data_IF_924509576136
#
_entry.id   IF_924509576136
#
_cell.length_a   1.000
_cell.length_b   1.000
_cell.length_c   1.000
_cell.angle_alpha   90.00
_cell.angle_beta   90.00
_cell.angle_gamma   90.00
#
_symmetry.space_group_name_H-M   'P 1'
#
loop_
_entity.id
_entity.type
_entity.pdbx_description
1 polymer ?
#
# COMPACT_ATOMS: atom_id res chain seq x y z
N UNK A 1 2.74 -1.64 0.45
CA UNK A 1 2.91 -3.15 -0.11
C UNK A 1 1.78 -3.04 -1.17
N UNK A 2 2.60 -3.97 -2.18
CA UNK A 2 2.18 -4.13 -3.38
C UNK A 2 2.48 -6.07 -3.81
N UNK A 3 1.50 -6.06 -4.56
CA UNK A 3 1.69 -7.73 -5.43
C UNK A 3 0.33 -7.85 -6.23
N UNK A 4 0.65 -8.77 -6.90
CA UNK A 4 -0.32 -9.07 -7.91
C UNK A 4 -1.46 -10.03 -7.56
N UNK A 5 -2.46 -9.15 -7.78
CA UNK A 5 -4.05 -9.63 -7.94
C UNK A 5 -4.13 -11.18 -8.23
N UNK A 6 -4.25 -12.11 -7.63
CA UNK A 6 -4.18 -13.60 -8.63
C UNK A 6 -5.82 -14.38 -9.06
N UNK A 7 -6.19 -14.95 -9.95
CA UNK A 7 -6.74 -14.97 -10.71
C UNK A 7 -8.36 -15.25 -9.86
N UNK A 8 -9.32 -14.53 -9.75
CA UNK A 8 -10.54 -14.84 -9.13
C UNK A 8 -10.50 -13.80 -7.32
N UNK A 9 -9.25 -13.20 -6.85
CA UNK A 9 -9.29 -12.70 -6.13
C UNK A 9 -9.51 -11.42 -5.97
N UNK A 10 -10.49 -10.97 -5.28
CA UNK A 10 -11.02 -9.44 -5.09
C UNK A 10 -9.52 -8.58 -4.69
N UNK A 11 -9.91 -7.49 -5.48
CA UNK A 11 -8.49 -6.50 -5.13
C UNK A 11 -7.93 -6.15 -3.50
N UNK A 12 -9.04 -6.02 -3.34
CA UNK A 12 -9.13 -5.48 -1.97
C UNK A 12 -8.42 -6.79 -0.84
N UNK A 13 -9.11 -7.80 -1.17
CA UNK A 13 -8.19 -9.37 -0.56
C UNK A 13 -6.90 -9.86 -0.79
N UNK A 14 -6.61 -9.38 -2.40
CA UNK A 14 -5.08 -8.99 -2.71
C UNK A 14 -4.91 -8.12 -1.53
N UNK A 15 -4.47 -6.79 -1.55
CA UNK A 15 -4.24 -6.08 -0.47
C UNK A 15 -4.17 -6.27 0.93
N UNK A 16 -4.94 -6.64 1.20
CA UNK A 16 -4.87 -7.99 3.05
C UNK A 16 -3.85 -8.91 2.47
N UNK A 17 -3.59 -9.86 1.59
CA UNK A 17 -2.86 -10.70 1.99
C UNK A 17 -1.45 -10.18 1.50
N UNK A 18 -1.22 -9.60 0.59
CA UNK A 18 -0.14 -9.25 0.40
C UNK A 18 0.70 -8.53 1.94
N UNK A 19 -0.12 -7.82 2.87
CA UNK A 19 0.09 -6.81 3.17
C UNK A 19 0.76 -7.96 5.06
N UNK A 20 0.15 -8.87 4.39
CA UNK A 20 0.42 -10.37 5.78
C UNK A 20 1.75 -10.71 5.20
N UNK A 21 1.57 -10.88 4.03
CA UNK A 21 2.51 -11.74 3.49
C UNK A 21 4.43 -11.37 3.43
N UNK A 22 4.13 -9.90 2.64
CA UNK A 22 5.13 -9.18 2.81
C UNK A 22 5.98 -8.24 3.92
N UNK A 23 5.21 -7.76 4.70
CA UNK A 23 5.02 -7.27 6.00
C UNK A 23 4.97 -8.04 7.78
N UNK A 24 3.85 -9.14 7.49
CA UNK A 24 3.96 -9.55 8.65
C UNK A 24 2.48 -8.69 9.32
N UNK A 25 1.95 -8.27 8.78
CA UNK A 25 0.89 -6.64 9.38
C UNK A 25 -0.26 -7.87 9.31
N UNK A 26 -1.02 -8.67 10.45
CA UNK A 26 -2.38 -9.54 10.65
C UNK A 26 -3.23 -8.77 11.04
N UNK A 27 -4.24 -9.34 10.49
CA UNK A 27 -5.79 -8.49 11.33
C UNK A 27 -5.93 -7.11 10.96
N UNK A 28 -5.77 -6.94 9.45
CA UNK A 28 -5.51 -5.67 9.30
C UNK A 28 -7.33 -6.30 8.37
N UNK A 29 -7.95 -4.59 8.02
CA UNK A 29 -9.83 -4.43 7.57
C UNK A 29 -8.96 -3.46 6.13
N UNK A 30 -10.40 -3.57 5.50
CA UNK A 30 -10.43 -2.59 4.12
C UNK A 30 -11.26 -1.57 4.45
N UNK A 31 -10.88 -0.21 4.93
CA UNK A 31 -11.56 0.52 4.92
C UNK A 31 -11.92 1.59 4.14
N UNK A 32 -11.35 1.41 2.86
CA UNK A 32 -12.29 2.27 1.70
C UNK A 32 -10.94 1.12 0.39
N UNK A 33 -12.02 1.39 -0.23
CA UNK A 33 -11.61 1.67 -1.57
C UNK A 33 -10.92 3.28 -2.35
N UNK A 34 -9.76 3.30 -3.14
CA UNK A 34 -9.21 4.02 -2.75
C UNK A 34 -9.09 4.24 -4.82
N UNK A 35 -9.70 3.71 -5.37
CA UNK A 35 -9.45 3.38 -6.99
C UNK A 35 -8.42 2.95 -7.14
N UNK A 36 -8.55 3.06 -8.89
CA UNK A 36 -7.79 2.25 -10.05
C UNK A 36 -6.69 3.52 -9.78
N UNK A 37 -5.50 3.27 -10.06
CA UNK A 37 -4.43 4.11 -11.02
C UNK A 37 -3.74 3.64 -12.05
N UNK A 38 -4.02 4.04 -13.46
CA UNK A 38 -2.82 3.71 -14.48
C UNK A 38 -1.37 4.51 -14.30
N UNK A 39 -0.19 3.56 -14.49
CA UNK A 39 1.01 4.26 -13.79
C UNK A 39 1.29 5.08 -15.00
N UNK A 40 1.11 4.55 -16.06
CA UNK A 40 1.65 4.79 -17.78
C UNK A 40 3.13 4.09 -17.74
N UNK A 41 3.23 3.08 -16.66
CA UNK A 41 5.05 3.20 -16.90
C UNK A 41 4.74 1.10 -17.41
N UNK A 42 5.05 0.83 -18.04
CA UNK A 42 4.98 -0.68 -18.09
C UNK A 42 3.69 -1.76 -17.82
N UNK A 43 2.24 -0.87 -18.28
CA UNK A 43 1.49 -1.51 -18.30
C UNK A 43 0.68 -1.39 -16.92
N UNK A 44 1.62 -1.39 -16.33
CA UNK A 44 1.04 -1.30 -14.39
C UNK A 44 -0.32 -0.31 -14.07
N UNK A 45 -1.29 -1.17 -14.18
CA UNK A 45 -2.20 -0.65 -13.43
C UNK A 45 -2.46 -1.15 -11.97
N UNK A 46 -2.87 -0.23 -11.19
CA UNK A 46 -2.90 -0.39 -9.26
C UNK A 46 -4.37 -0.20 -9.36
N UNK A 47 -4.92 -1.42 -8.05
CA UNK A 47 -5.91 -0.96 -7.16
C UNK A 47 -5.48 -0.94 -5.72
N UNK A 48 -5.29 1.11 -5.57
CA UNK A 48 -5.69 1.02 -3.94
C UNK A 48 -6.67 0.98 -2.98
N UNK A 49 -6.23 0.61 -1.81
CA UNK A 49 -6.99 -0.18 -0.74
C UNK A 49 -5.94 0.83 0.43
N UNK A 50 -7.19 1.11 1.30
CA UNK A 50 -6.69 1.93 2.74
C UNK A 50 -7.30 0.66 3.98
N UNK A 51 -6.04 -0.23 3.70
CA UNK A 51 -6.15 -0.35 5.12
C UNK A 51 -5.82 -0.05 6.71
N UNK A 52 -7.05 -0.63 7.51
CA UNK A 52 -6.78 -0.30 8.78
C UNK A 52 -6.26 -1.55 9.85
N UNK A 53 -5.34 -1.28 11.08
CA UNK A 53 -5.77 -2.35 12.02
C UNK A 53 -5.82 -1.73 13.40
N UNK A 54 -6.13 -2.32 14.03
CA UNK A 54 -6.70 -2.25 15.59
C UNK A 54 -5.37 -2.24 16.50
N UNK A 55 -4.08 -2.31 15.84
CA UNK A 55 -2.69 -2.55 16.94
C UNK A 55 -2.02 -1.35 16.37
N UNK A 56 -1.33 -1.04 17.37
CA UNK A 56 0.04 -0.38 17.46
C UNK A 56 1.19 -0.74 16.84
N UNK A 57 0.86 -0.64 15.31
CA UNK A 57 2.79 -1.11 14.71
C UNK A 57 3.68 0.04 15.60
N UNK A 58 4.98 -0.76 15.35
CA UNK A 58 6.11 0.09 15.51
C UNK A 58 6.52 0.78 14.72
N UNK A 59 7.46 1.59 14.87
CA UNK A 59 7.83 2.88 13.86
C UNK A 59 9.03 2.29 12.71
N UNK A 60 9.41 1.54 13.03
CA UNK A 60 10.38 0.42 12.24
C UNK A 60 10.16 -0.80 12.71
N UNK A 61 9.84 -1.77 11.36
CA UNK A 61 10.08 -3.39 11.76
C UNK A 61 10.63 -3.93 10.67
N UNK A 62 11.59 -5.19 11.14
CA UNK A 62 11.97 -6.39 9.81
C UNK A 62 10.71 -7.58 9.70
N UNK A 63 10.77 -8.20 8.72
CA UNK A 63 9.89 -9.50 8.32
C UNK A 63 10.59 -10.36 7.87
N UNK A 64 10.54 -11.71 7.56
CA UNK A 64 10.70 -12.70 6.71
C UNK A 64 9.35 -13.03 5.79
N UNK A 65 9.42 -12.78 5.00
CA UNK A 65 8.49 -12.68 3.59
C UNK A 65 8.84 -14.38 3.03
N UNK A 66 8.16 -15.79 3.34
CA UNK A 66 8.69 -17.00 3.12
C UNK A 66 7.82 -17.38 1.60
N UNK A 67 7.56 -16.32 0.80
CA UNK A 67 7.01 -16.82 -0.33
C UNK A 67 8.64 -16.51 -1.25
N UNK A 68 8.14 -17.01 -2.58
CA UNK A 68 9.06 -16.90 -3.62
C UNK A 68 10.89 -16.84 -3.78
N UNK A 69 10.98 -17.73 -2.46
CA UNK A 69 12.41 -17.95 -1.88
C UNK A 69 13.11 -17.42 -0.51
N UNK A 70 12.47 -16.49 -0.08
CA UNK A 70 12.14 -16.02 1.21
C UNK A 70 13.07 -14.60 1.12
N UNK A 71 12.56 -13.57 1.01
CA UNK A 71 12.97 -11.83 1.05
C UNK A 71 12.79 -11.99 2.29
N UNK A 72 14.09 -10.92 3.25
CA UNK A 72 14.32 -10.50 4.88
C UNK A 72 13.38 -8.81 4.33
N UNK A 73 12.37 -7.99 4.62
CA UNK A 73 12.02 -6.57 4.29
C UNK A 73 12.58 -6.06 5.87
N UNK A 74 13.00 -4.28 5.37
CA UNK A 74 12.72 -3.52 6.51
C UNK A 74 11.58 -2.22 5.92
N UNK A 75 11.18 -2.04 6.99
CA UNK A 75 10.01 -1.23 6.74
C UNK A 75 9.84 0.49 7.80
N UNK A 76 9.47 0.91 7.12
CA UNK A 76 9.00 2.02 8.28
C UNK A 76 7.88 3.11 7.30
N UNK A 77 7.09 3.98 8.54
CA UNK A 77 6.71 4.50 8.07
C UNK A 77 6.73 6.23 7.19
N UNK A 78 6.38 6.45 5.83
CA UNK A 78 6.57 7.13 5.27
C UNK A 78 5.08 8.22 5.37
N UNK A 79 5.32 9.27 6.18
CA UNK A 79 4.21 10.57 6.19
C UNK A 79 3.51 10.86 4.87
N UNK A 80 2.37 10.51 4.45
CA UNK A 80 1.78 11.17 3.01
C UNK A 80 2.16 12.86 3.26
N UNK A 81 2.05 13.74 4.00
CA UNK A 81 2.35 15.00 3.09
C UNK A 81 4.08 15.24 2.84
N UNK A 82 5.12 14.14 3.25
CA UNK A 82 6.68 14.44 3.18
C UNK A 82 6.72 13.69 1.52
N UNK A 83 7.90 14.34 0.91
CA UNK A 83 8.22 14.91 -0.23
C UNK A 83 9.04 13.20 -0.57
N UNK A 84 9.25 12.56 -1.40
CA UNK A 84 9.74 11.71 -1.71
C UNK A 84 11.03 12.06 -1.60
N UNK A 85 12.13 10.90 -1.60
CA UNK A 85 13.64 11.47 -2.00
C UNK A 85 13.76 11.78 -3.64
N UNK A 86 14.91 11.61 -4.21
CA UNK A 86 15.49 11.73 -5.52
C UNK A 86 15.83 10.60 -5.93
N UNK A 87 15.67 9.38 -4.49
CA UNK A 87 16.35 7.57 -4.88
C UNK A 87 14.85 7.46 -5.25
N UNK A 88 13.89 7.77 -5.11
CA UNK A 88 12.28 6.98 -5.30
C UNK A 88 12.14 6.99 -6.95
N UNK A 89 12.02 5.53 -7.28
CA UNK A 89 11.50 5.07 -8.81
C UNK A 89 10.25 6.34 -8.79
N UNK A 90 10.10 6.59 -10.38
CA UNK A 90 8.92 7.75 -10.29
C UNK A 90 7.47 6.87 -10.52
N UNK A 91 7.57 5.63 -10.60
CA UNK A 91 6.25 4.89 -10.49
C UNK A 91 5.71 4.91 -8.91
N UNK A 92 6.81 5.30 -7.88
CA UNK A 92 5.98 5.47 -6.18
C UNK A 92 5.70 6.89 -6.17
N UNK A 93 6.65 7.61 -6.99
CA UNK A 93 6.04 9.15 -6.94
C UNK A 93 4.78 9.24 -7.88
N UNK A 94 4.51 8.90 -8.21
CA UNK A 94 3.33 9.00 -9.24
C UNK A 94 2.18 8.22 -8.26
N UNK A 95 2.37 7.00 -7.33
CA UNK A 95 1.64 6.29 -6.70
C UNK A 95 1.33 7.10 -5.52
N UNK A 96 2.33 8.01 -4.99
CA UNK A 96 1.73 8.77 -3.76
C UNK A 96 1.18 10.36 -4.10
N UNK A 97 1.42 10.73 -5.38
CA UNK A 97 0.94 11.67 -6.05
C UNK A 97 -1.01 11.30 -5.73
N UNK A 98 -1.10 10.50 -6.13
CA UNK A 98 -2.25 9.61 -6.42
C UNK A 98 -3.14 9.61 -4.78
N UNK A 99 -2.41 8.86 -4.30
CA UNK A 99 -2.94 8.76 -2.78
C UNK A 99 -3.65 10.03 -2.38
N UNK A 100 -2.60 11.30 -2.01
CA UNK A 100 -2.74 12.31 -1.81
C UNK A 100 -3.87 12.64 -2.55
N UNK A 101 -4.30 12.63 -3.65
CA UNK A 101 -5.26 13.48 -4.01
C UNK A 101 -6.54 12.80 -3.55
N UNK A 102 -6.74 11.57 -3.78
CA UNK A 102 -7.44 10.80 -3.10
C UNK A 102 -8.30 10.72 -1.80
N UNK A 103 -7.25 10.80 -0.79
CA UNK A 103 -7.57 10.92 0.76
C UNK A 103 -7.74 12.20 0.99
N UNK A 104 -7.28 13.34 0.23
CA UNK A 104 -7.66 14.81 0.33
C UNK A 104 -9.29 15.04 -0.09
N UNK A 105 -9.44 13.96 -1.13
CA UNK A 105 -11.03 14.48 -1.32
C UNK A 105 -12.22 13.44 -0.26
N UNK A 106 -11.82 12.82 0.39
CA UNK A 106 -12.38 12.05 1.20
C UNK A 106 -11.99 12.60 2.88
N UNK A 107 -11.42 13.97 2.91
CA UNK A 107 -11.98 14.24 4.15
C UNK A 107 -13.15 15.43 4.15
N UNK A 108 -13.94 14.93 5.01
CA UNK A 108 -15.00 15.84 5.51
C UNK A 108 -14.92 17.41 5.83
N UNK A 109 -14.88 18.31 4.56
CA UNK A 109 -14.41 19.57 4.63
C UNK A 109 -15.94 20.16 5.54
N UNK A 110 -15.39 20.16 6.86
CA UNK A 110 -16.77 20.56 7.74
C UNK A 110 -17.96 20.08 8.00
N UNK A 111 -18.17 19.20 9.14
CA UNK A 111 -19.84 18.67 9.88
C UNK A 111 -19.37 19.36 11.07
#
# INVERSE_FOLDING_TARGET
>A
MKGTIEPGEEPGSAALRELREEAGIENATIAADLGIWSSGYADHVWSFHLCQVSERLPDRWGHHASDDGGHDFEFFWHGLSRNPSSEWHAMFVGALAFLRQKLSISSPKYR
#
